data_IF_946047964700
#
_entry.id   IF_946047964700
#
_cell.length_a   1.000
_cell.length_b   1.000
_cell.length_c   1.000
_cell.angle_alpha   90.00
_cell.angle_beta   90.00
_cell.angle_gamma   90.00
#
_symmetry.space_group_name_H-M   'P 1'
#
loop_
_entity.id
_entity.type
_entity.pdbx_description
1 polymer ?
#
# COMPACT_ATOMS: atom_id res chain seq x y z
N UNK A 1 -3.69 5.69 -32.95
CA UNK A 1 -2.95 4.46 -32.39
C UNK A 1 -2.86 4.64 -30.81
N UNK A 2 -3.25 3.73 -30.07
CA UNK A 2 -3.15 3.77 -28.57
C UNK A 2 -1.65 3.78 -28.39
N UNK A 3 -1.19 4.99 -27.44
CA UNK A 3 0.10 4.20 -26.60
C UNK A 3 0.05 3.72 -25.16
N UNK A 4 1.32 2.59 -25.52
CA UNK A 4 1.51 2.03 -24.41
C UNK A 4 1.36 2.85 -22.74
N UNK A 5 0.82 2.38 -21.89
CA UNK A 5 0.54 2.83 -20.91
C UNK A 5 1.72 2.76 -19.88
N UNK A 6 3.16 3.62 -20.09
CA UNK A 6 4.36 3.39 -19.61
C UNK A 6 4.38 3.80 -18.38
N UNK A 7 3.84 5.40 -17.96
CA UNK A 7 3.59 5.78 -16.87
C UNK A 7 3.42 4.57 -15.79
N UNK A 8 1.89 3.66 -15.84
CA UNK A 8 1.73 2.85 -14.72
C UNK A 8 2.43 1.31 -15.48
N UNK A 9 2.84 1.12 -16.58
CA UNK A 9 3.75 0.17 -15.70
C UNK A 9 5.29 0.34 -15.41
N UNK A 10 5.70 1.21 -15.27
CA UNK A 10 6.69 1.74 -15.14
C UNK A 10 6.89 1.69 -13.08
N UNK A 11 5.56 2.16 -13.39
CA UNK A 11 5.33 2.07 -11.63
C UNK A 11 4.99 0.98 -10.83
N UNK A 12 4.51 0.25 -11.71
CA UNK A 12 4.47 -1.13 -11.34
C UNK A 12 5.70 -1.87 -11.35
N UNK A 13 6.45 -1.52 -12.26
CA UNK A 13 8.23 -2.64 -12.74
C UNK A 13 9.02 -1.80 -11.51
N UNK A 14 9.01 -0.72 -10.98
CA UNK A 14 9.95 0.52 -9.80
C UNK A 14 9.20 -0.49 -8.53
N UNK A 15 8.08 -0.62 -8.45
CA UNK A 15 8.11 -1.66 -6.96
C UNK A 15 8.22 -2.65 -7.32
N UNK A 16 8.16 -3.69 -8.39
CA UNK A 16 8.60 -5.03 -8.55
C UNK A 16 9.21 -5.33 -9.81
N UNK A 17 10.21 -5.27 -10.14
CA UNK A 17 10.70 -5.67 -11.30
C UNK A 17 10.29 -6.77 -12.29
N UNK A 18 10.41 -7.92 -11.52
CA UNK A 18 10.33 -9.22 -11.87
C UNK A 18 8.61 -9.44 -12.18
N UNK A 19 7.67 -8.49 -11.95
CA UNK A 19 5.96 -8.27 -11.89
C UNK A 19 6.09 -8.94 -13.10
N UNK A 20 5.13 -10.00 -13.37
CA UNK A 20 4.49 -10.58 -14.46
C UNK A 20 2.98 -9.56 -14.78
N UNK A 21 2.71 -9.30 -16.02
CA UNK A 21 1.86 -8.00 -15.94
C UNK A 21 0.95 -8.80 -17.23
N UNK A 22 -0.13 -8.91 -16.75
CA UNK A 22 -1.62 -8.65 -17.43
C UNK A 22 -2.55 -7.70 -18.26
N UNK A 23 -2.20 -7.42 -19.61
CA UNK A 23 -2.47 -5.91 -20.00
C UNK A 23 -4.15 -6.30 -20.43
N UNK A 24 -5.20 -5.27 -20.38
CA UNK A 24 -6.44 -5.73 -20.07
C UNK A 24 -7.14 -3.99 -20.68
N UNK A 25 -7.43 -4.41 -21.92
CA UNK A 25 -8.62 -3.36 -22.60
C UNK A 25 -9.64 -3.03 -22.00
N UNK A 26 -11.26 -2.39 -21.70
CA UNK A 26 -12.35 -2.74 -21.19
C UNK A 26 -13.16 -1.84 -22.51
N UNK A 27 -14.29 -2.19 -22.36
CA UNK A 27 -14.94 -1.76 -23.34
C UNK A 27 -15.16 -2.10 -24.78
N UNK A 28 -14.32 -3.48 -24.78
CA UNK A 28 -14.45 -4.05 -25.70
C UNK A 28 -15.56 -4.05 -26.92
N UNK A 29 -16.51 -4.08 -26.46
CA UNK A 29 -18.10 -4.52 -27.03
C UNK A 29 -18.59 -2.72 -27.19
N UNK A 30 -17.74 -1.94 -27.04
CA UNK A 30 -18.34 -0.33 -27.59
C UNK A 30 -17.43 -0.32 -28.72
N UNK A 31 -16.38 -1.10 -28.78
CA UNK A 31 -15.17 -0.47 -30.13
C UNK A 31 -14.38 0.50 -29.64
N UNK A 32 -14.27 0.55 -28.06
CA UNK A 32 -12.74 1.20 -27.76
C UNK A 32 -11.98 0.56 -27.64
N UNK A 33 -11.67 -1.21 -27.87
CA UNK A 33 -10.33 -1.36 -27.56
C UNK A 33 -9.12 -1.16 -28.75
N UNK A 34 -8.69 -0.83 -28.68
CA UNK A 34 -7.61 -1.13 -29.57
C UNK A 34 -7.52 -2.65 -30.65
N UNK A 35 -7.08 -2.37 -32.20
CA UNK A 35 -6.76 -3.69 -32.68
C UNK A 35 -5.61 -4.40 -31.81
N UNK A 36 -5.99 -5.91 -31.44
CA UNK A 36 -5.62 -6.82 -30.23
C UNK A 36 -4.02 -7.10 -30.62
N UNK A 37 -3.52 -7.36 -32.43
CA UNK A 37 -2.55 -8.33 -32.62
C UNK A 37 -1.65 -6.93 -32.61
N UNK A 38 -1.73 -5.85 -33.07
CA UNK A 38 -1.09 -4.83 -33.41
C UNK A 38 0.20 -3.96 -31.97
N UNK A 39 -1.24 -4.02 -30.86
CA UNK A 39 -0.93 -3.70 -29.21
C UNK A 39 -0.65 -4.47 -28.67
N UNK A 40 -0.73 -5.92 -28.61
CA UNK A 40 -0.14 -7.02 -28.23
C UNK A 40 1.34 -7.52 -28.67
N UNK A 41 1.94 -7.00 -30.05
CA UNK A 41 3.00 -7.11 -30.66
C UNK A 41 3.98 -5.83 -29.87
N UNK A 42 3.44 -4.86 -30.07
CA UNK A 42 3.92 -3.66 -29.18
C UNK A 42 4.26 -3.73 -28.12
N UNK A 43 3.44 -4.12 -27.32
CA UNK A 43 3.34 -4.28 -25.50
C UNK A 43 4.40 -5.36 -25.21
N UNK A 44 4.32 -6.76 -26.15
CA UNK A 44 5.31 -7.88 -25.91
C UNK A 44 6.64 -7.23 -26.25
N UNK A 45 6.88 -6.24 -27.11
CA UNK A 45 8.23 -5.73 -27.52
C UNK A 45 8.96 -4.64 -26.34
N UNK A 46 7.97 -3.67 -26.35
CA UNK A 46 8.44 -2.91 -24.76
C UNK A 46 8.64 -3.64 -23.78
N UNK A 47 8.07 -4.53 -23.75
CA UNK A 47 7.52 -5.26 -21.73
C UNK A 47 8.15 -6.59 -22.11
N UNK A 48 9.14 -7.35 -22.57
CA UNK A 48 9.78 -8.26 -23.14
C UNK A 48 9.66 -9.65 -22.10
N UNK A 49 10.17 -8.79 -21.30
CA UNK A 49 10.52 -9.88 -20.06
C UNK A 49 8.92 -10.07 -18.72
N UNK A 50 8.22 -8.86 -19.17
CA UNK A 50 7.57 -8.90 -17.88
C UNK A 50 5.79 -9.04 -18.39
N UNK A 51 5.55 -9.18 -20.08
CA UNK A 51 4.14 -9.57 -20.84
C UNK A 51 3.51 -10.79 -20.64
N UNK A 52 2.74 -10.92 -19.94
CA UNK A 52 2.11 -12.04 -19.82
C UNK A 52 0.74 -12.20 -20.76
N UNK A 53 0.05 -11.16 -21.24
CA UNK A 53 -1.02 -11.48 -22.25
C UNK A 53 -1.62 -9.79 -22.09
N UNK A 54 -2.44 -9.81 -23.21
CA UNK A 54 -3.18 -9.11 -23.17
C UNK A 54 -4.90 -9.49 -23.70
N UNK A 55 -5.78 -8.71 -23.11
CA UNK A 55 -7.05 -9.37 -22.74
C UNK A 55 -8.16 -8.05 -22.94
N UNK A 56 -9.03 -8.32 -24.00
CA UNK A 56 -10.31 -7.19 -24.22
C UNK A 56 -11.42 -7.60 -23.83
N UNK A 57 -11.92 -7.54 -22.89
CA UNK A 57 -12.77 -7.51 -22.33
C UNK A 57 -13.98 -6.25 -22.25
N UNK A 58 -15.42 -7.17 -21.76
CA UNK A 58 -16.55 -6.15 -20.90
C UNK A 58 -16.92 -6.49 -19.85
N UNK A 59 -17.02 -5.39 -18.60
CA UNK A 59 -17.69 -5.64 -17.64
C UNK A 59 -18.70 -5.60 -17.61
N UNK A 60 -19.76 -4.90 -19.13
CA UNK A 60 -21.00 -4.06 -19.13
C UNK A 60 -21.40 -5.56 -19.71
N UNK A 61 -21.26 -6.11 -20.68
CA UNK A 61 -21.56 -7.45 -21.76
C UNK A 61 -21.27 -8.98 -20.86
N UNK A 62 -20.01 -8.51 -20.04
CA UNK A 62 -19.03 -10.26 -19.68
C UNK A 62 -18.23 -10.30 -20.75
N UNK A 63 -18.28 -9.87 -22.12
CA UNK A 63 -17.25 -9.84 -22.76
C UNK A 63 -15.95 -10.20 -22.45
N UNK A 64 -15.55 -11.65 -22.70
CA UNK A 64 -14.05 -12.66 -22.63
C UNK A 64 -13.61 -12.43 -20.87
N UNK A 65 -14.41 -12.57 -20.40
CA UNK A 65 -14.05 -11.95 -18.74
C UNK A 65 -13.75 -13.42 -17.85
N UNK A 66 -14.27 -14.31 -19.11
CA UNK A 66 -14.02 -16.08 -18.42
C UNK A 66 -12.51 -16.20 -18.75
N UNK A 67 -12.27 -16.06 -20.03
CA UNK A 67 -11.16 -15.95 -20.59
C UNK A 67 -10.02 -14.85 -19.34
N UNK A 68 -9.90 -14.13 -19.20
CA UNK A 68 -9.18 -13.10 -18.26
C UNK A 68 -8.87 -13.84 -17.01
N UNK A 69 -10.07 -14.53 -16.60
CA UNK A 69 -10.09 -14.97 -14.87
C UNK A 69 -9.35 -16.03 -15.49
N UNK A 70 -9.46 -17.18 -15.99
CA UNK A 70 -8.53 -17.84 -16.53
C UNK A 70 -7.50 -17.52 -16.86
N UNK A 71 -7.00 -16.88 -17.26
CA UNK A 71 -5.59 -16.18 -17.41
C UNK A 71 -4.65 -15.82 -16.31
N UNK A 72 -5.65 -15.33 -14.99
CA UNK A 72 -5.34 -14.58 -14.03
C UNK A 72 -5.00 -16.04 -13.21
N UNK A 73 -5.59 -17.26 -12.82
CA UNK A 73 -5.51 -18.29 -12.33
C UNK A 73 -4.54 -19.02 -12.67
N UNK A 74 -4.17 -19.31 -13.70
CA UNK A 74 -2.77 -19.76 -14.40
C UNK A 74 -1.54 -18.76 -14.37
N UNK A 75 -1.63 -17.79 -14.42
CA UNK A 75 -0.27 -16.93 -13.88
C UNK A 75 -0.63 -16.58 -12.63
N UNK A 76 -1.75 -16.69 -11.59
CA UNK A 76 -1.15 -16.80 -10.21
C UNK A 76 -0.40 -18.31 -9.93
N UNK A 77 -1.47 -19.58 -10.16
CA UNK A 77 -0.69 -20.68 -10.20
C UNK A 77 1.00 -21.04 -10.46
N UNK A 78 1.17 -20.02 -11.68
CA UNK A 78 2.95 -20.18 -11.69
C UNK A 78 3.63 -19.12 -10.97
N UNK A 79 3.16 -18.35 -9.71
CA UNK A 79 3.69 -17.92 -9.24
C UNK A 79 4.52 -18.35 -8.12
N UNK A 80 5.85 -17.86 -7.56
CA UNK A 80 6.64 -18.44 -7.01
C UNK A 80 6.22 -18.60 -5.48
N UNK A 81 6.27 -19.84 -4.92
CA UNK A 81 5.87 -20.58 -3.48
C UNK A 81 3.82 -20.84 -3.75
N UNK A 82 3.59 -20.53 -4.79
CA UNK A 82 2.24 -20.99 -5.01
C UNK A 82 1.93 -22.49 -4.53
N UNK A 83 0.84 -22.91 -3.65
CA UNK A 83 0.99 -24.53 -3.73
C UNK A 83 1.74 -25.31 -2.56
N UNK A 84 2.59 -24.12 -1.80
CA UNK A 84 3.52 -24.54 -1.01
C UNK A 84 2.47 -24.78 0.21
N UNK A 85 2.71 -25.64 0.99
CA UNK A 85 2.24 -26.55 2.46
C UNK A 85 2.59 -25.12 3.62
N UNK A 86 1.35 -24.88 4.57
CA UNK A 86 1.76 -23.47 5.31
C UNK A 86 1.71 -24.68 7.12
N UNK A 87 2.47 -24.23 8.17
CA UNK A 87 2.09 -24.27 8.98
C UNK A 87 0.57 -24.24 9.69
N UNK A 88 0.30 -25.35 10.38
CA UNK A 88 -1.04 -25.25 10.58
C UNK A 88 -1.39 -24.43 11.53
N UNK A 89 -0.50 -23.79 11.97
CA UNK A 89 0.11 -22.95 13.33
C UNK A 89 0.03 -21.50 12.55
N UNK A 90 0.30 -21.19 11.60
CA UNK A 90 -0.04 -20.11 10.64
C UNK A 90 -1.05 -19.75 10.01
N UNK A 91 -1.60 -20.75 9.69
CA UNK A 91 -2.87 -20.80 8.85
C UNK A 91 -4.27 -20.26 10.69
N UNK A 92 -3.45 -21.05 11.57
CA UNK A 92 -4.57 -20.66 12.97
C UNK A 92 -4.86 -18.98 13.54
N UNK A 93 -3.28 -18.99 13.27
CA UNK A 93 -2.83 -17.36 13.23
C UNK A 93 -3.56 -16.49 12.23
N UNK A 94 -3.75 -16.79 11.19
CA UNK A 94 -4.15 -16.13 10.32
C UNK A 94 -5.77 -15.83 10.55
N UNK A 95 -6.28 -17.30 10.73
CA UNK A 95 -7.91 -17.10 11.32
C UNK A 95 -8.13 -16.28 12.48
N UNK A 96 -7.44 -16.01 13.44
CA UNK A 96 -7.34 -15.22 14.33
C UNK A 96 -7.06 -13.49 14.11
N UNK A 97 -6.11 -13.12 13.09
CA UNK A 97 -5.83 -12.02 12.68
C UNK A 97 -6.99 -11.38 12.09
N UNK A 98 -7.78 -12.31 11.10
CA UNK A 98 -8.96 -12.05 10.27
C UNK A 98 -10.28 -11.90 11.28
N UNK A 99 -10.37 -12.34 12.34
CA UNK A 99 -11.23 -12.31 13.09
C UNK A 99 -11.03 -11.14 14.37
N UNK A 100 -9.60 -10.76 14.77
CA UNK A 100 -9.30 -9.61 15.43
C UNK A 100 -9.55 -8.40 14.22
N UNK A 101 -9.25 -8.20 13.11
CA UNK A 101 -9.47 -7.20 12.00
C UNK A 101 -11.25 -7.06 11.60
N UNK A 102 -12.13 -8.19 12.17
CA UNK A 102 -12.89 -8.06 11.79
C UNK A 102 -13.93 -6.63 12.76
N UNK A 103 -13.37 -6.80 13.75
CA UNK A 103 -13.64 -5.46 14.98
C UNK A 103 -13.22 -3.73 14.60
N UNK A 104 -13.89 -2.92 14.50
CA UNK A 104 -13.63 -2.15 13.95
C UNK A 104 -13.13 -1.05 15.42
N UNK A 105 -12.82 -1.84 16.56
CA UNK A 105 -12.33 -0.73 17.50
C UNK A 105 -10.90 -1.21 18.00
N UNK A 106 -10.72 -2.42 17.39
CA UNK A 106 -9.02 -3.15 16.94
C UNK A 106 -8.54 -2.58 15.66
N UNK A 107 -7.53 -1.84 15.88
CA UNK A 107 -7.36 -0.84 14.11
C UNK A 107 -5.93 -1.86 14.56
N UNK A 108 -5.29 -2.30 15.73
CA UNK A 108 -3.73 -2.43 15.56
C UNK A 108 -3.04 -3.51 16.80
N UNK A 109 -2.08 -4.02 17.04
CA UNK A 109 -2.06 -5.00 17.91
C UNK A 109 -0.23 -3.92 18.42
N UNK A 110 -0.14 -4.31 19.47
CA UNK A 110 1.14 -3.76 19.81
C UNK A 110 2.39 -5.13 19.58
N UNK A 111 3.91 -5.07 19.20
CA UNK A 111 4.55 -6.15 19.43
C UNK A 111 4.28 -7.32 20.60
N UNK A 112 3.70 -6.68 21.51
CA UNK A 112 3.26 -7.67 22.62
C UNK A 112 2.53 -8.81 22.29
N UNK A 113 1.29 -8.17 21.96
CA UNK A 113 0.02 -8.65 21.90
C UNK A 113 0.09 -9.80 20.52
N UNK A 114 0.53 -9.05 19.66
CA UNK A 114 1.00 -9.97 18.42
C UNK A 114 1.76 -11.20 18.94
N UNK A 115 2.57 -11.18 20.10
CA UNK A 115 3.67 -12.36 19.92
C UNK A 115 2.71 -13.52 21.09
N UNK A 116 1.88 -12.70 21.56
CA UNK A 116 0.98 -13.30 22.52
C UNK A 116 -0.44 -14.22 21.51
N UNK A 117 -1.10 -13.38 20.21
CA UNK A 117 -1.77 -14.26 19.49
C UNK A 117 -1.13 -15.00 18.65
N UNK A 118 0.21 -14.60 18.13
CA UNK A 118 0.91 -15.99 17.81
C UNK A 118 1.49 -17.36 18.50
N UNK A 119 1.81 -16.97 19.92
CA UNK A 119 2.23 -18.08 20.91
C UNK A 119 0.52 -18.87 20.74
N UNK A 120 -0.15 -17.97 21.25
CA UNK A 120 -1.61 -19.09 21.85
C UNK A 120 -2.22 -19.68 20.53
N UNK A 121 -1.49 -19.59 18.71
CA UNK A 121 -1.60 -20.34 17.98
C UNK A 121 -1.32 -21.16 17.55
N UNK A 122 -0.08 -21.33 18.44
CA UNK A 122 1.11 -22.58 18.64
C UNK A 122 2.29 -22.27 17.36
N UNK A 123 2.43 -20.53 17.81
CA UNK A 123 3.79 -20.48 16.79
C UNK A 123 5.02 -20.30 17.51
N UNK A 124 6.21 -21.03 17.20
CA UNK A 124 7.22 -21.33 17.89
C UNK A 124 7.68 -19.59 18.28
N UNK A 125 8.14 -19.10 18.97
CA UNK A 125 9.46 -18.28 19.58
C UNK A 125 10.16 -17.99 18.42
N UNK A 126 11.00 -18.90 17.56
CA UNK A 126 11.36 -18.66 16.61
C UNK A 126 10.78 -18.26 15.36
N UNK A 127 9.80 -18.38 15.15
CA UNK A 127 8.81 -18.44 14.40
C UNK A 127 8.06 -17.37 14.18
N UNK A 128 7.92 -16.63 15.22
CA UNK A 128 7.22 -15.42 15.14
C UNK A 128 7.84 -14.28 14.08
N UNK A 129 8.75 -13.75 13.89
CA UNK A 129 9.28 -13.17 13.01
C UNK A 129 8.91 -13.70 11.72
N UNK A 130 9.44 -14.92 11.13
CA UNK A 130 8.97 -15.17 10.36
C UNK A 130 7.19 -15.28 9.55
N UNK A 131 6.29 -15.44 10.57
CA UNK A 131 5.15 -15.55 10.51
C UNK A 131 4.21 -13.80 9.85
N UNK A 132 4.86 -12.77 10.93
CA UNK A 132 5.00 -11.41 10.96
C UNK A 132 5.17 -10.99 9.43
N UNK A 133 6.47 -11.43 9.17
CA UNK A 133 7.13 -10.59 7.94
C UNK A 133 6.20 -11.86 6.89
N UNK A 134 5.70 -12.62 6.30
CA UNK A 134 4.87 -13.42 6.12
C UNK A 134 3.92 -12.76 5.34
N UNK A 135 3.06 -12.31 6.82
CA UNK A 135 1.37 -11.59 6.33
C UNK A 135 1.86 -10.60 6.47
N UNK A 136 2.86 -9.66 6.54
CA UNK A 136 3.07 -8.08 5.88
C UNK A 136 3.39 -8.56 4.52
N UNK A 137 3.85 -9.31 3.85
CA UNK A 137 4.13 -9.17 2.46
C UNK A 137 3.05 -9.51 1.72
N UNK A 138 1.89 -10.23 2.21
CA UNK A 138 0.90 -10.86 1.82
C UNK A 138 -0.43 -9.69 1.89
N UNK A 139 -0.14 -8.51 2.74
CA UNK A 139 -0.65 -7.18 3.62
C UNK A 139 -2.11 -7.89 3.81
N UNK A 140 -1.57 -9.05 4.57
CA UNK A 140 -2.76 -9.06 5.89
C UNK A 140 -2.63 -8.54 6.82
N UNK A 141 -1.74 -7.95 7.44
CA UNK A 141 -1.22 -6.71 8.35
C UNK A 141 -0.15 -6.37 8.09
N UNK A 142 -0.16 -4.95 8.52
CA UNK A 142 1.20 -4.39 8.42
C UNK A 142 2.08 -3.75 9.51
N UNK A 143 3.38 -4.25 9.27
CA UNK A 143 4.09 -4.02 10.67
C UNK A 143 4.26 -2.52 10.05
N UNK A 144 4.38 -1.51 10.87
CA UNK A 144 4.60 0.03 11.32
C UNK A 144 6.73 -0.09 11.28
N UNK A 145 6.64 1.34 10.50
CA UNK A 145 8.29 1.59 10.94
C UNK A 145 8.78 1.51 12.08
N UNK A 146 9.86 0.25 12.59
CA UNK A 146 10.49 0.92 13.93
C UNK A 146 11.24 1.87 14.25
N UNK A 147 10.34 2.37 15.43
CA UNK A 147 10.48 3.82 16.14
C UNK A 147 11.74 3.44 17.42
N UNK A 148 12.75 4.31 17.73
CA UNK A 148 13.49 3.68 19.08
C UNK A 148 12.28 3.36 19.51
N UNK A 149 12.33 1.82 20.30
CA UNK A 149 11.60 1.29 21.59
C UNK A 149 11.15 -0.22 21.57
N UNK A 150 10.31 -0.12 21.85
CA UNK A 150 9.59 -1.70 22.40
C UNK A 150 8.61 -1.85 21.19
N UNK A 151 9.32 -2.44 20.15
CA UNK A 151 9.02 -2.86 18.72
C UNK A 151 8.26 -2.51 17.61
N UNK A 152 7.40 -2.42 17.25
CA UNK A 152 6.56 -1.54 15.92
C UNK A 152 5.43 -2.42 16.42
N UNK A 153 4.61 -1.42 16.12
CA UNK A 153 2.92 -1.92 16.24
C UNK A 153 2.56 -2.36 14.87
N UNK A 154 1.54 -3.44 15.29
CA UNK A 154 1.31 -4.46 13.90
C UNK A 154 -0.42 -3.59 13.31
N UNK A 155 -0.61 -3.13 12.22
CA UNK A 155 -2.06 -2.54 11.63
C UNK A 155 -2.30 -3.95 11.46
N UNK A 156 -3.85 -4.10 11.61
CA UNK A 156 -4.71 -5.30 11.19
C UNK A 156 -5.45 -5.34 10.45
N UNK A 157 -5.76 -3.87 9.27
CA UNK A 157 -6.56 -3.48 8.80
C UNK A 157 -5.71 -2.61 8.02
N UNK A 158 -5.02 -3.09 7.51
CA UNK A 158 -3.88 -2.12 6.07
C UNK A 158 -4.18 -1.13 5.01
N UNK A 159 -5.57 -1.75 4.88
CA UNK A 159 -6.54 -1.31 3.57
C UNK A 159 -6.90 0.29 3.84
N UNK A 160 -6.76 0.50 5.27
CA UNK A 160 -7.63 1.57 6.27
C UNK A 160 -6.28 2.91 6.13
N UNK A 161 -5.47 2.22 5.93
CA UNK A 161 -4.30 3.10 6.62
C UNK A 161 -4.09 4.03 5.28
N UNK A 162 -4.88 4.01 3.70
CA UNK A 162 -4.67 5.08 3.21
C UNK A 162 -5.52 6.41 3.10
N UNK A 163 -6.89 5.49 4.19
CA UNK A 163 -7.58 6.67 4.58
C UNK A 163 -7.09 7.26 5.59
N UNK A 164 -6.36 7.02 7.06
CA UNK A 164 -5.61 7.21 7.74
C UNK A 164 -4.65 8.53 7.43
N UNK A 165 -3.82 7.90 6.55
CA UNK A 165 -3.00 9.06 5.66
C UNK A 165 -3.83 10.07 4.84
N UNK A 166 -4.54 9.77 4.62
CA UNK A 166 -5.33 10.54 3.78
C UNK A 166 -5.74 12.11 4.24
N UNK A 167 -6.10 11.51 5.37
CA UNK A 167 -6.57 12.05 7.18
C UNK A 167 -6.03 14.05 6.62
N UNK A 168 -4.50 13.80 6.35
CA UNK A 168 -3.76 15.05 6.45
C UNK A 168 -3.95 15.83 5.20
N UNK A 169 -4.34 15.40 4.09
CA UNK A 169 -5.12 15.84 3.01
C UNK A 169 -5.69 16.62 2.78
N UNK A 170 -7.07 15.71 3.26
CA UNK A 170 -8.50 15.64 3.06
C UNK A 170 -9.32 16.44 4.09
N UNK A 171 -8.29 16.78 5.77
CA UNK A 171 -9.10 17.40 6.63
C UNK A 171 -9.86 18.55 6.72
N UNK A 172 -11.28 19.07 6.42
CA UNK A 172 -12.52 19.60 5.94
C UNK A 172 -11.67 20.82 5.98
N UNK A 173 -11.78 21.83 4.64
CA UNK A 173 -11.59 23.27 4.70
C UNK A 173 -11.92 24.36 6.05
N UNK A 174 -13.53 23.83 6.75
CA UNK A 174 -13.71 24.64 7.50
C UNK A 174 -13.27 23.62 9.15
N UNK A 175 -12.64 22.95 9.13
CA UNK A 175 -12.45 22.23 10.73
C UNK A 175 -10.46 22.37 9.95
N UNK A 176 -10.05 23.76 10.39
CA UNK A 176 -8.03 24.24 10.55
C UNK A 176 -7.62 23.84 9.24
N UNK A 177 -6.81 24.93 9.15
CA UNK A 177 -5.51 24.58 8.20
C UNK A 177 -4.41 23.96 8.35
N UNK A 178 -4.60 22.86 8.76
CA UNK A 178 -3.49 21.77 9.81
C UNK A 178 -2.48 21.62 8.38
N UNK A 179 -2.47 21.42 7.45
CA UNK A 179 -1.86 21.32 6.47
C UNK A 179 -1.85 22.82 4.93
N UNK A 180 -2.52 23.90 5.41
CA UNK A 180 -2.45 25.12 4.98
C UNK A 180 -1.00 25.28 3.95
N UNK A 181 -0.59 25.72 2.98
CA UNK A 181 0.52 25.96 2.35
C UNK A 181 1.37 24.78 2.22
N UNK A 182 0.54 23.42 2.53
CA UNK A 182 1.52 22.10 1.82
C UNK A 182 2.24 22.15 3.89
N UNK A 183 2.18 22.43 4.98
CA UNK A 183 2.75 22.58 6.05
C UNK A 183 2.38 21.36 7.31
N UNK A 184 2.48 20.44 7.46
CA UNK A 184 1.83 19.93 8.57
C UNK A 184 2.89 19.73 9.95
N UNK A 185 2.41 20.85 10.80
CA UNK A 185 2.77 21.03 11.81
C UNK A 185 2.52 19.38 12.77
N UNK A 186 3.52 19.41 13.96
CA UNK A 186 3.69 18.09 14.77
C UNK A 186 2.59 18.56 16.07
N UNK A 187 2.68 19.35 16.42
CA UNK A 187 1.50 19.89 17.65
C UNK A 187 0.26 19.57 17.42
N UNK A 188 0.00 19.56 16.20
CA UNK A 188 -1.15 19.28 15.65
C UNK A 188 -2.07 18.03 14.60
N UNK A 189 -1.19 17.10 15.12
CA UNK A 189 -1.43 15.56 15.01
C UNK A 189 -2.38 14.99 15.93
N UNK A 190 -2.43 15.74 17.08
CA UNK A 190 -3.31 15.45 17.66
C UNK A 190 -5.05 15.74 17.28
N UNK A 191 -4.97 16.73 16.64
CA UNK A 191 -6.61 16.86 15.47
C UNK A 191 -6.56 16.06 14.79
N UNK A 192 -5.34 15.97 13.87
CA UNK A 192 -5.76 14.91 12.27
C UNK A 192 -5.74 13.97 12.72
N UNK A 193 -5.38 13.30 13.89
CA UNK A 193 -5.44 11.59 14.22
C UNK A 193 -6.37 11.02 15.16
N UNK A 194 -7.52 12.29 15.46
CA UNK A 194 -7.91 12.21 17.04
C UNK A 194 -8.33 10.72 16.97
N UNK A 195 -8.84 10.07 16.19
CA UNK A 195 -9.96 9.06 16.17
C UNK A 195 -8.51 7.80 16.55
N UNK A 196 -7.57 7.66 16.41
CA UNK A 196 -6.56 6.92 16.66
C UNK A 196 -5.74 6.83 18.09
N UNK A 197 -5.00 6.12 18.25
CA UNK A 197 -4.34 6.00 19.72
C UNK A 197 -2.82 6.90 19.67
N UNK A 198 -3.06 7.56 20.76
CA UNK A 198 -1.65 8.30 20.46
C UNK A 198 -0.27 7.60 20.61
N UNK A 199 -0.35 6.76 20.83
CA UNK A 199 1.43 5.85 20.77
C UNK A 199 1.25 5.48 18.92
N UNK A 200 0.16 6.10 17.98
CA UNK A 200 0.80 5.65 16.34
C UNK A 200 0.78 6.74 15.95
N UNK A 201 0.82 7.80 16.56
CA UNK A 201 0.60 9.18 15.12
C UNK A 201 2.64 9.27 15.05
N UNK A 202 3.56 9.08 15.57
CA UNK A 202 4.48 9.24 15.18
C UNK A 202 4.87 8.39 14.48
N UNK A 203 4.30 6.89 14.35
CA UNK A 203 4.31 5.58 13.36
C UNK A 203 3.57 5.95 12.10
N UNK A 204 2.56 6.90 11.99
CA UNK A 204 1.93 7.14 10.91
C UNK A 204 2.96 8.58 10.13
N UNK A 205 3.08 9.02 10.71
CA UNK A 205 4.24 10.36 10.18
C UNK A 205 5.28 9.75 9.60
N UNK A 206 5.97 8.41 10.28
CA UNK A 206 7.08 8.12 9.38
C UNK A 206 6.85 7.63 8.41
N UNK A 207 5.73 6.90 8.08
CA UNK A 207 4.93 6.20 7.36
C UNK A 207 5.04 7.03 6.26
N UNK A 208 4.43 8.40 6.47
CA UNK A 208 4.58 9.18 5.31
C UNK A 208 5.90 9.83 5.04
N UNK A 209 6.88 9.87 5.55
CA UNK A 209 8.09 9.75 5.17
C UNK A 209 8.65 8.92 4.24
N UNK A 210 8.93 7.99 4.78
CA UNK A 210 9.14 6.24 4.35
C UNK A 210 8.67 6.80 2.62
N UNK A 211 7.40 6.67 2.70
CA UNK A 211 6.49 6.68 1.42
C UNK A 211 6.88 8.21 0.36
N UNK A 212 7.27 9.06 0.91
CA UNK A 212 7.86 10.54 0.56
C UNK A 212 6.80 10.94 0.06
N UNK A 213 5.45 10.42 1.16
CA UNK A 213 3.99 11.38 0.85
C UNK A 213 4.63 13.06 1.66
N UNK A 214 5.24 12.59 2.65
CA UNK A 214 5.62 14.08 3.42
C UNK A 214 7.29 14.13 3.72
N UNK A 215 7.51 15.75 3.65
CA UNK A 215 9.43 15.72 3.76
C UNK A 215 8.93 16.13 5.18
N UNK A 216 10.29 15.81 6.07
CA UNK A 216 10.21 16.73 7.07
C UNK A 216 11.24 17.45 7.26
N UNK A 217 10.82 18.47 8.16
CA UNK A 217 11.51 19.71 8.25
C UNK A 217 12.41 20.37 8.61
N UNK A 218 13.96 19.76 8.70
CA UNK A 218 14.91 20.54 8.94
C UNK A 218 16.28 21.51 8.66
N UNK A 219 16.13 21.98 10.38
CA UNK A 219 17.72 22.80 10.05
C UNK A 219 18.74 22.35 9.99
N UNK A 220 19.91 22.24 9.33
CA UNK A 220 21.33 21.85 9.59
C UNK A 220 21.83 22.60 9.86
N UNK A 221 22.23 22.53 11.26
CA UNK A 221 23.26 22.96 12.22
C UNK A 221 24.97 22.08 11.96
N UNK A 222 25.58 23.34 12.03
CA UNK A 222 27.12 22.50 11.70
C UNK A 222 27.69 20.85 12.31
N UNK A 223 26.57 21.02 13.54
CA UNK A 223 27.16 19.80 14.96
C UNK A 223 25.85 19.33 15.02
N UNK A 224 24.46 18.49 13.92
CA UNK A 224 23.77 18.06 13.98
C UNK A 224 22.31 18.51 13.73
N UNK A 225 21.79 18.67 12.54
CA UNK A 225 20.62 19.07 12.22
C UNK A 225 19.12 18.64 13.42
N UNK A 226 18.53 20.05 13.52
CA UNK A 226 17.38 20.61 14.00
C UNK A 226 16.17 19.87 13.54
N UNK A 227 15.25 19.29 13.92
CA UNK A 227 13.67 19.12 13.14
C UNK A 227 13.17 20.02 13.74
N UNK A 228 12.19 20.39 13.25
CA UNK A 228 11.43 21.56 13.10
C UNK A 228 9.95 21.32 13.52
N UNK A 229 9.75 20.10 13.83
CA UNK A 229 8.27 19.66 14.44
C UNK A 229 7.43 19.73 13.13
N UNK A 230 7.82 19.74 11.60
CA UNK A 230 6.94 19.97 11.10
C UNK A 230 7.32 19.39 9.97
N UNK A 231 6.77 18.78 9.12
CA UNK A 231 6.45 17.82 7.33
C UNK A 231 5.70 18.99 6.15
N UNK A 232 6.81 19.08 5.25
CA UNK A 232 6.48 19.78 4.09
C UNK A 232 5.50 18.81 3.30
N UNK A 233 4.13 18.72 2.80
CA UNK A 233 3.22 18.08 1.78
C UNK A 233 3.37 18.82 0.65
N UNK A 234 4.50 18.24 -0.04
CA UNK A 234 4.30 18.66 -1.78
C UNK A 234 3.46 18.68 -2.65
N UNK A 235 1.98 17.66 -2.23
CA UNK A 235 1.06 17.52 -2.80
C UNK A 235 0.21 18.60 -2.65
N UNK A 236 0.23 19.11 -1.49
CA UNK A 236 -0.79 20.58 -0.83
C UNK A 236 0.09 21.63 -0.91
N UNK A 237 1.27 22.12 -2.03
CA UNK A 237 1.66 23.33 -2.25
C UNK A 237 0.72 23.90 -3.23
N UNK A 238 0.83 25.31 -3.21
CA UNK A 238 -0.07 26.02 -4.34
C UNK A 238 0.90 25.91 -5.42
N UNK A 239 0.43 25.57 -6.39
CA UNK A 239 0.85 26.39 -7.75
C UNK A 239 0.66 27.58 -8.44
N UNK A 240 2.39 28.50 -8.08
CA UNK A 240 1.95 29.83 -8.37
C UNK A 240 1.74 30.23 -9.81
N UNK A 241 1.31 29.20 -10.79
CA UNK A 241 0.89 29.45 -12.25
C UNK A 241 -0.12 30.23 -12.63
N UNK A 242 -0.64 30.61 -11.40
CA UNK A 242 -1.79 31.90 -11.49
C UNK A 242 -1.66 33.05 -10.98
N UNK A 243 -0.09 33.60 -10.74
CA UNK A 243 -0.25 34.87 -10.45
C UNK A 243 0.81 35.68 -11.45
N UNK A 244 0.14 36.18 -12.70
CA UNK A 244 0.49 36.70 -13.62
C UNK A 244 -0.68 38.14 -13.85
#
# INVERSE_FOLDING_TARGET
>A
EAEPPHAYVQDVLDANPDARILFVTTKADEGFAPPAEDLARRLRGAYSRNFSGLHQVSAKSGLHLSELVAALVTEAESLPHMGQELPASYLTLRSRIEELASDPAQFHLSSGEWRQEAQDAGVSEEGLATALDLFHEWGLVLRLPALAGDGAPVVLRPRDLADVLGQVITSHVDMVGHCRDGLLRHDELDQVWADFDKGLRPYFLELMHAYGLGIPLRIDVSDGGVELGATLIPAMLQSTDGAA
#
